data_IF_240438540607
#
_entry.id   IF_240438540607
#
_cell.length_a   1.000
_cell.length_b   1.000
_cell.length_c   1.000
_cell.angle_alpha   90.00
_cell.angle_beta   90.00
_cell.angle_gamma   90.00
#
_symmetry.space_group_name_H-M   'P 1'
#
loop_
_entity.id
_entity.type
_entity.pdbx_description
1 polymer ?
#
# COMPACT_ATOMS: atom_id res chain seq x y z
N UNK A 1 -15.03 -1.44 -12.51
CA UNK A 1 -14.24 -1.56 -10.81
C UNK A 1 -15.00 -0.47 -10.20
N UNK A 2 -14.85 -0.88 -9.51
CA UNK A 2 -15.27 0.40 -7.74
C UNK A 2 -14.23 0.51 -7.00
N UNK A 3 -12.76 1.25 -7.34
CA UNK A 3 -12.11 1.23 -6.19
C UNK A 3 -12.01 2.12 -5.23
N UNK A 4 -11.74 1.48 -4.38
CA UNK A 4 -12.00 2.40 -2.82
C UNK A 4 -10.40 2.03 -1.85
N UNK A 5 -9.87 3.33 -1.88
CA UNK A 5 -8.51 3.52 -1.47
C UNK A 5 -9.24 4.05 0.40
N UNK A 6 -8.41 2.81 1.06
CA UNK A 6 -8.52 2.88 2.55
C UNK A 6 -7.31 3.28 3.34
N UNK A 7 -7.15 4.12 3.77
CA UNK A 7 -6.16 4.50 4.72
C UNK A 7 -6.41 3.89 6.43
N UNK A 8 -5.25 4.06 6.42
CA UNK A 8 -5.16 3.04 8.25
C UNK A 8 -4.07 3.67 9.09
N UNK A 9 -3.24 3.90 8.35
CA UNK A 9 -1.95 4.96 9.51
C UNK A 9 -2.23 5.90 9.28
N UNK A 10 -2.40 7.10 10.66
CA UNK A 10 -1.83 6.36 11.72
C UNK A 10 -2.49 5.57 12.74
N UNK A 11 -3.81 5.68 12.44
CA UNK A 11 -4.61 4.89 13.63
C UNK A 11 -4.45 3.78 13.77
N UNK A 12 -3.66 2.97 13.37
CA UNK A 12 -3.05 1.66 13.62
C UNK A 12 -1.89 0.98 14.56
N UNK A 13 -2.30 0.99 15.71
CA UNK A 13 -0.78 0.05 16.72
C UNK A 13 -0.16 -0.79 16.16
N UNK A 14 1.02 -1.22 16.33
CA UNK A 14 1.79 -1.63 15.32
C UNK A 14 1.27 -3.38 15.83
N UNK A 15 0.96 -3.93 15.27
CA UNK A 15 0.41 -5.99 15.42
C UNK A 15 1.41 -6.41 15.30
N UNK A 16 2.62 -7.08 15.52
CA UNK A 16 3.38 -8.18 15.45
C UNK A 16 4.16 -7.57 14.41
N UNK A 17 4.81 -6.45 15.05
CA UNK A 17 6.23 -5.71 14.11
C UNK A 17 5.39 -5.61 12.69
N UNK A 18 4.50 -5.54 12.42
CA UNK A 18 3.88 -5.02 11.23
C UNK A 18 2.42 -3.68 11.33
N UNK A 19 2.54 -2.68 10.45
CA UNK A 19 1.57 -1.62 10.33
C UNK A 19 1.24 -1.51 9.16
N UNK A 20 -0.03 -1.60 9.13
CA UNK A 20 -0.95 -1.71 8.18
C UNK A 20 -1.43 0.06 7.50
N UNK A 21 -0.59 0.38 6.46
CA UNK A 21 -0.49 1.59 5.83
C UNK A 21 -1.99 2.11 5.11
N UNK A 22 -2.41 1.66 4.00
CA UNK A 22 -3.61 1.62 3.47
C UNK A 22 -3.78 0.59 2.17
N UNK A 23 -5.05 0.12 1.93
CA UNK A 23 -5.37 -0.75 0.75
C UNK A 23 -6.22 -0.17 0.20
N UNK A 24 -6.59 -0.45 -0.74
CA UNK A 24 -7.22 -0.55 -2.27
C UNK A 24 -7.92 -1.86 -2.71
N UNK A 25 -9.26 -1.50 -1.97
CA UNK A 25 -10.25 -2.83 -2.50
C UNK A 25 -11.01 -2.34 -3.93
N UNK A 26 -11.02 -3.35 -4.45
CA UNK A 26 -12.10 -3.94 -5.76
C UNK A 26 -13.33 -4.16 -4.96
N UNK A 27 -14.75 -3.05 -4.85
CA UNK A 27 -15.76 -3.22 -3.55
C UNK A 27 -16.69 -4.64 -4.90
N UNK A 28 -16.43 -4.30 -6.03
CA UNK A 28 -17.08 -5.67 -7.22
C UNK A 28 -16.80 -7.15 -6.36
N UNK A 29 -15.64 -7.21 -6.52
CA UNK A 29 -14.86 -8.90 -6.47
C UNK A 29 -13.88 -9.05 -4.93
N UNK A 30 -14.37 -7.85 -4.27
CA UNK A 30 -13.33 -7.95 -3.09
C UNK A 30 -12.09 -8.08 -2.96
N UNK A 31 -11.67 -8.33 -4.14
CA UNK A 31 -10.16 -8.41 -4.21
C UNK A 31 -9.35 -7.12 -3.52
N UNK A 32 -8.26 -7.31 -2.77
CA UNK A 32 -7.38 -6.30 -2.02
C UNK A 32 -5.76 -6.17 -2.04
N UNK A 33 -5.28 -4.99 -2.36
CA UNK A 33 -4.59 -5.06 -2.60
C UNK A 33 -3.78 -4.03 -1.15
N UNK A 34 -2.82 -4.62 -0.35
CA UNK A 34 -3.02 -4.13 1.04
C UNK A 34 -1.46 -3.87 1.13
N UNK A 35 -0.75 -2.61 1.69
CA UNK A 35 -0.04 -1.60 2.05
C UNK A 35 0.29 -1.59 3.00
N UNK A 36 1.73 -2.48 4.05
CA UNK A 36 2.37 -2.35 4.96
C UNK A 36 3.54 -2.60 5.46
N UNK A 37 3.78 -1.74 6.27
CA UNK A 37 5.50 -1.72 6.81
C UNK A 37 5.65 -3.04 7.80
N UNK A 38 6.59 -3.82 7.62
CA UNK A 38 6.86 -4.49 8.85
C UNK A 38 8.66 -4.63 8.88
N UNK A 39 8.81 -4.39 10.45
CA UNK A 39 10.02 -4.29 10.78
C UNK A 39 11.08 -5.06 10.83
N UNK A 40 12.01 -4.86 10.18
CA UNK A 40 13.13 -5.72 9.76
C UNK A 40 14.56 -5.32 10.84
N UNK A 41 14.92 -5.83 11.99
CA UNK A 41 16.20 -5.53 13.17
C UNK A 41 15.31 -4.02 13.22
N UNK A 42 16.17 -3.20 12.69
CA UNK A 42 15.82 -1.35 12.69
C UNK A 42 15.02 -0.40 11.84
N UNK A 43 14.85 -1.36 10.94
CA UNK A 43 14.79 -0.94 9.60
C UNK A 43 13.16 -1.21 9.08
N UNK A 44 12.45 -0.28 8.80
CA UNK A 44 11.17 -0.60 8.13
C UNK A 44 11.24 -0.96 6.62
N UNK A 45 10.97 -2.09 6.30
CA UNK A 45 10.17 -2.65 5.00
C UNK A 45 9.18 -2.38 4.57
N UNK A 46 8.62 -1.67 3.57
CA UNK A 46 7.44 -1.58 2.57
C UNK A 46 7.35 -2.46 1.74
N UNK A 47 5.88 -3.31 2.40
CA UNK A 47 5.88 -4.21 1.42
C UNK A 47 3.93 -4.18 1.13
N UNK A 48 3.46 -4.86 0.04
CA UNK A 48 2.74 -5.05 -0.83
C UNK A 48 2.39 -6.27 -1.08
N UNK A 49 0.75 -6.85 -0.52
CA UNK A 49 0.33 -8.27 -0.87
C UNK A 49 -0.58 -7.85 -1.50
N UNK A 50 -1.03 -8.80 -2.55
CA UNK A 50 -2.26 -8.93 -3.73
C UNK A 50 -2.76 -10.22 -2.80
N UNK A 51 -3.96 -9.94 -2.24
CA UNK A 51 -4.49 -10.74 -1.88
C UNK A 51 -5.37 -11.80 -2.47
N UNK A 52 -5.50 -12.13 -3.52
CA UNK A 52 -6.23 -12.86 -4.52
C UNK A 52 -4.88 -13.46 -5.46
N UNK A 53 -3.40 -13.46 -5.27
CA UNK A 53 -2.91 -14.21 -5.21
C UNK A 53 -1.80 -14.96 -4.28
N UNK A 54 -2.08 -14.14 -3.41
CA UNK A 54 -1.61 -14.58 -1.98
C UNK A 54 0.03 -13.91 -2.03
N UNK A 55 0.43 -12.86 -3.08
CA UNK A 55 1.79 -12.69 -3.48
C UNK A 55 2.23 -11.56 -2.22
N UNK A 56 3.35 -11.29 -2.07
CA UNK A 56 4.22 -10.20 -1.35
C UNK A 56 5.29 -10.05 -1.95
N UNK A 57 5.45 -8.52 -2.12
CA UNK A 57 6.43 -7.86 -2.60
C UNK A 57 6.97 -6.77 -2.09
N UNK A 58 8.13 -7.30 -1.71
CA UNK A 58 9.10 -5.91 -0.89
C UNK A 58 9.52 -4.84 -2.20
N UNK A 59 9.00 -3.46 -0.84
CA UNK A 59 8.91 -2.71 -2.33
C UNK A 59 10.18 -1.72 -2.10
N UNK A 60 10.52 -0.87 -0.87
CA UNK A 60 11.63 -0.30 -0.57
C UNK A 60 11.97 -0.43 1.29
N UNK A 61 12.93 -0.39 1.56
CA UNK A 61 13.20 0.23 2.95
C UNK A 61 13.60 1.43 2.93
N UNK A 62 12.68 1.67 4.74
CA UNK A 62 12.75 3.63 5.00
C UNK A 62 13.29 2.83 6.67
N UNK A 63 14.39 3.66 7.28
CA UNK A 63 15.05 4.23 8.31
C UNK A 63 13.49 4.73 9.84
N UNK A 64 12.55 5.27 9.09
CA UNK A 64 11.48 6.22 10.18
C UNK A 64 10.21 5.62 9.46
N UNK A 65 9.60 6.77 10.31
CA UNK A 65 7.90 6.66 10.25
C UNK A 65 7.49 7.76 9.39
N UNK A 66 8.54 8.50 9.62
CA UNK A 66 7.99 10.04 8.44
C UNK A 66 8.06 10.01 7.12
N UNK A 67 8.89 8.69 6.15
CA UNK A 67 8.89 7.98 5.12
C UNK A 67 6.94 7.57 4.95
N UNK A 68 6.72 7.15 5.49
CA UNK A 68 5.24 6.43 6.01
C UNK A 68 4.51 7.66 5.42
N UNK A 69 4.40 8.75 6.39
CA UNK A 69 3.22 10.03 5.95
C UNK A 69 3.79 10.26 4.46
N UNK A 70 5.37 10.55 3.96
CA UNK A 70 5.30 11.03 2.55
C UNK A 70 4.78 9.78 1.30
N UNK A 71 4.77 8.58 2.07
CA UNK A 71 3.89 7.87 1.14
C UNK A 71 2.51 8.23 0.71
N UNK A 72 1.77 8.02 1.92
CA UNK A 72 0.69 8.03 1.86
C UNK A 72 -0.09 9.35 1.51
N UNK A 73 0.96 10.08 1.66
CA UNK A 73 0.39 11.51 1.22
C UNK A 73 0.50 11.47 -0.72
N UNK A 74 1.95 10.54 -1.05
CA UNK A 74 2.17 10.65 -2.64
C UNK A 74 0.73 9.31 -2.89
N UNK A 75 0.16 8.65 -2.33
CA UNK A 75 -0.77 7.87 -3.01
C UNK A 75 -2.04 8.89 -3.01
N UNK A 76 -2.67 9.35 -1.67
CA UNK A 76 -3.36 10.33 -1.76
C UNK A 76 -3.33 11.80 -2.91
N UNK A 77 -2.42 12.18 -3.38
CA UNK A 77 -2.03 13.13 -4.54
C UNK A 77 -2.85 12.11 -5.78
N UNK A 78 -2.33 10.84 -5.66
CA UNK A 78 -2.83 10.10 -7.14
C UNK A 78 -4.01 9.45 -7.05
N UNK A 79 -4.99 9.37 -6.02
CA UNK A 79 -6.02 8.57 -5.99
C UNK A 79 -6.91 8.69 -6.90
N UNK A 80 -7.08 9.94 -7.08
CA UNK A 80 -8.04 10.21 -8.60
C UNK A 80 -7.84 9.37 -9.87
N UNK A 81 -6.32 9.17 -10.16
CA UNK A 81 -5.99 8.63 -10.93
C UNK A 81 -5.90 7.03 -10.95
N UNK A 82 -5.48 6.58 -9.46
CA UNK A 82 -5.59 5.24 -9.39
C UNK A 82 -6.89 4.64 -9.60
N UNK A 83 -8.01 5.35 -8.84
CA UNK A 83 -9.56 5.02 -9.17
C UNK A 83 -10.12 4.67 -10.73
N UNK A 84 -9.24 5.31 -11.22
CA UNK A 84 -9.56 5.88 -12.74
C UNK A 84 -8.97 4.43 -13.82
N UNK A 85 -8.03 3.39 -13.12
CA UNK A 85 -7.45 2.45 -13.22
C UNK A 85 -8.80 1.09 -13.47
N UNK A 86 -8.48 0.36 -14.73
CA UNK A 86 -9.66 -0.45 -14.79
C UNK A 86 -9.40 -2.09 -14.72
N UNK A 87 -8.21 -2.33 -13.88
CA UNK A 87 -7.62 -3.76 -13.42
C UNK A 87 -7.19 -3.59 -12.01
N UNK A 88 -6.88 -4.46 -11.45
CA UNK A 88 -5.77 -4.37 -9.99
C UNK A 88 -4.52 -4.68 -10.19
N UNK A 89 -3.89 -5.38 -11.63
CA UNK A 89 -2.71 -5.28 -11.78
C UNK A 89 -1.89 -3.69 -12.29
N UNK A 90 -2.91 -3.38 -13.53
CA UNK A 90 -2.47 -2.01 -13.65
C UNK A 90 -2.68 -1.21 -12.22
N UNK A 91 -3.11 -1.50 -11.36
CA UNK A 91 -2.94 -0.17 -9.87
C UNK A 91 -1.32 -0.80 -9.25
N UNK A 92 -1.46 -1.78 -9.49
CA UNK A 92 -0.10 -2.52 -8.55
C UNK A 92 1.27 -1.63 -9.47
N UNK A 93 1.17 -2.06 -10.75
CA UNK A 93 2.38 -1.33 -11.25
C UNK A 93 2.41 0.27 -11.49
N UNK A 94 1.11 1.02 -11.46
CA UNK A 94 1.02 2.41 -11.47
C UNK A 94 1.62 3.01 -9.99
N UNK A 95 1.11 2.07 -9.01
CA UNK A 95 1.85 2.02 -7.34
C UNK A 95 3.01 2.61 -7.17
N UNK A 96 4.14 1.07 -7.87
CA UNK A 96 5.06 0.38 -7.94
C UNK A 96 5.89 1.29 -8.47
N UNK A 97 5.34 2.05 -9.76
CA UNK A 97 6.52 3.33 -10.50
C UNK A 97 6.15 4.78 -9.84
N UNK A 98 5.03 4.48 -8.92
CA UNK A 98 4.61 5.86 -7.67
C UNK A 98 6.33 5.89 -6.75
N UNK A 99 6.80 4.55 -6.09
CA UNK A 99 6.40 4.00 -5.08
C UNK A 99 8.35 4.11 -5.53
N UNK A 100 8.95 3.84 -6.48
CA UNK A 100 9.91 3.55 -7.05
C UNK A 100 10.86 5.01 -7.37
N UNK A 101 9.97 5.57 -7.74
CA UNK A 101 10.50 7.49 -8.05
C UNK A 101 10.24 8.46 -7.02
#
# INVERSE_FOLDING_TARGET
MDINIKYIYPETVFIIREINLFRIVDLNIKETIVFYARMIRNEYEICMLNTSIGNTIGILKVDNTEKFDELIDKIKREEENIKKIKNLSDIENYILKILKN
#
